data_IF_651191100249
#
_entry.id   IF_651191100249
#
_cell.length_a   1.000
_cell.length_b   1.000
_cell.length_c   1.000
_cell.angle_alpha   90.00
_cell.angle_beta   90.00
_cell.angle_gamma   90.00
#
_symmetry.space_group_name_H-M   'P 1'
#
loop_
_entity.id
_entity.type
_entity.pdbx_description
1 polymer ?
#
# COMPACT_ATOMS: atom_id res chain seq x y z
N UNK A 1 -6.13 -20.54 -1.65
CA UNK A 1 -6.07 -20.21 0.14
C UNK A 1 -7.37 -20.46 0.54
N UNK A 2 -8.43 -20.24 -0.15
CA UNK A 2 -9.58 -20.55 0.44
C UNK A 2 -10.49 -21.70 -0.41
N UNK A 3 -10.45 -23.25 0.05
CA UNK A 3 -11.87 -24.15 -0.15
C UNK A 3 -13.35 -23.59 0.70
N UNK A 4 -14.44 -23.52 -0.01
CA UNK A 4 -15.68 -23.25 0.69
C UNK A 4 -15.92 -24.24 1.27
N UNK A 5 -16.38 -24.18 2.55
CA UNK A 5 -16.21 -25.31 3.64
C UNK A 5 -17.76 -26.33 2.90
N UNK A 6 -18.66 -25.89 1.66
CA UNK A 6 -19.42 -26.94 1.30
C UNK A 6 -18.70 -27.73 0.02
N UNK A 7 -17.74 -26.92 -0.67
CA UNK A 7 -16.73 -28.06 -1.29
C UNK A 7 -16.14 -28.90 -0.84
N UNK A 8 -15.55 -28.56 0.15
CA UNK A 8 -14.45 -29.42 0.94
C UNK A 8 -15.58 -30.19 2.02
N UNK A 9 -16.24 -30.33 2.46
CA UNK A 9 -17.74 -31.29 2.97
C UNK A 9 -17.82 -32.55 1.19
N UNK A 10 -18.05 -31.55 0.17
CA UNK A 10 -18.58 -32.78 -0.71
C UNK A 10 -17.30 -33.19 -1.21
N UNK A 11 -16.53 -32.72 -1.24
CA UNK A 11 -15.10 -33.55 -1.69
C UNK A 11 -15.12 -34.76 -0.50
N UNK A 12 -15.48 -34.45 1.03
CA UNK A 12 -15.11 -35.73 1.81
C UNK A 12 -16.10 -36.67 1.56
N UNK A 13 -17.17 -36.50 1.30
CA UNK A 13 -18.34 -37.56 0.83
C UNK A 13 -18.13 -38.34 -0.35
N UNK A 14 -17.38 -37.61 -1.24
CA UNK A 14 -16.96 -38.12 -2.48
C UNK A 14 -15.69 -39.35 -2.41
N UNK A 15 -15.05 -39.02 -2.10
CA UNK A 15 -13.12 -39.23 -1.46
C UNK A 15 -13.65 -40.31 -0.30
N UNK A 16 -12.85 -41.47 -0.68
CA UNK A 16 -13.49 -42.71 0.70
C UNK A 16 -12.27 -42.31 1.48
N UNK A 17 -11.95 -43.12 2.55
CA UNK A 17 -10.83 -42.87 4.05
C UNK A 17 -9.95 -43.40 3.30
N UNK A 18 -9.45 -43.71 2.11
CA UNK A 18 -8.14 -43.93 1.58
C UNK A 18 -7.42 -42.14 1.43
N UNK A 19 -8.03 -40.98 1.50
CA UNK A 19 -7.50 -39.91 0.99
C UNK A 19 -7.76 -39.02 2.43
N UNK A 20 -6.35 -38.66 2.78
CA UNK A 20 -6.46 -37.29 3.73
C UNK A 20 -6.54 -35.93 3.03
N UNK A 21 -7.08 -34.78 3.70
CA UNK A 21 -6.95 -33.71 3.52
C UNK A 21 -5.72 -33.19 4.43
N UNK A 22 -4.93 -32.45 4.06
CA UNK A 22 -3.50 -31.28 4.86
C UNK A 22 -3.89 -30.46 3.92
N UNK A 23 -3.99 -29.46 4.97
CA UNK A 23 -3.48 -28.05 4.55
C UNK A 23 -2.08 -27.62 4.53
N UNK A 24 -1.78 -27.52 3.48
CA UNK A 24 -0.22 -27.12 2.81
C UNK A 24 -0.37 -25.50 2.78
N UNK A 25 0.43 -24.47 3.53
CA UNK A 25 0.88 -23.19 3.11
C UNK A 25 2.04 -22.73 2.04
N UNK A 26 1.99 -22.53 1.15
CA UNK A 26 2.85 -22.05 0.17
C UNK A 26 2.98 -20.29 0.16
N UNK A 27 2.88 -20.18 1.57
CA UNK A 27 2.91 -18.18 1.36
C UNK A 27 4.22 -18.25 2.02
N UNK A 28 5.52 -18.99 2.43
CA UNK A 28 6.95 -18.49 2.76
C UNK A 28 7.63 -19.03 1.76
N UNK A 29 6.96 -19.81 0.19
CA UNK A 29 7.84 -20.44 -0.69
C UNK A 29 7.33 -19.09 -2.18
N UNK A 30 6.30 -18.22 -1.70
CA UNK A 30 5.93 -17.03 -2.12
C UNK A 30 6.72 -15.71 -1.81
N UNK A 31 7.10 -15.86 -0.63
CA UNK A 31 7.24 -14.53 -0.27
C UNK A 31 8.68 -14.36 -0.55
N UNK A 32 9.50 -14.88 -1.14
CA UNK A 32 10.74 -14.77 -1.82
C UNK A 32 11.12 -14.83 -3.11
N UNK A 33 10.99 -13.92 -4.07
CA UNK A 33 10.87 -13.45 -5.17
C UNK A 33 12.14 -14.45 -5.57
N UNK A 34 11.81 -14.75 -7.15
CA UNK A 34 13.03 -14.96 -8.27
C UNK A 34 13.36 -13.79 -9.13
N UNK A 35 14.31 -13.64 -9.75
CA UNK A 35 14.92 -12.22 -10.03
C UNK A 35 13.72 -12.09 -11.31
N UNK A 36 13.36 -13.45 -11.89
CA UNK A 36 12.47 -13.11 -13.45
C UNK A 36 10.95 -12.09 -12.68
N UNK A 37 10.63 -12.56 -11.25
CA UNK A 37 9.22 -12.14 -10.77
C UNK A 37 9.78 -10.63 -10.22
N UNK A 38 10.94 -10.55 -9.44
CA UNK A 38 11.40 -9.23 -9.21
C UNK A 38 11.14 -8.17 -10.81
N UNK A 39 11.64 -8.88 -11.34
CA UNK A 39 11.56 -8.24 -12.96
C UNK A 39 9.79 -7.35 -13.39
N UNK A 40 9.15 -8.03 -12.91
CA UNK A 40 7.56 -7.72 -13.20
C UNK A 40 6.81 -7.31 -12.12
N UNK A 41 7.11 -7.29 -10.90
CA UNK A 41 6.98 -6.20 -9.99
C UNK A 41 7.41 -5.00 -10.33
N UNK A 42 8.85 -4.77 -10.49
CA UNK A 42 9.34 -3.50 -11.27
C UNK A 42 8.51 -2.87 -11.87
N UNK A 43 7.60 -3.58 -12.59
CA UNK A 43 6.93 -3.38 -14.17
C UNK A 43 5.53 -2.92 -13.69
N UNK A 44 4.99 -3.97 -12.85
CA UNK A 44 3.86 -3.09 -11.98
C UNK A 44 4.17 -1.84 -11.16
N UNK A 45 4.58 -1.80 -10.53
CA UNK A 45 5.25 -0.69 -9.72
C UNK A 45 5.20 0.59 -10.87
N UNK A 46 6.20 0.29 -11.74
CA UNK A 46 6.22 1.62 -12.66
C UNK A 46 4.94 2.19 -13.23
N UNK A 47 4.17 1.08 -14.11
CA UNK A 47 2.45 1.57 -14.44
C UNK A 47 2.29 2.49 -13.50
N UNK A 48 2.28 1.94 -12.13
CA UNK A 48 1.44 2.72 -11.31
C UNK A 48 1.93 4.28 -11.34
N UNK A 49 3.91 4.53 -11.08
CA UNK A 49 4.30 5.74 -11.29
C UNK A 49 3.60 6.59 -12.13
N UNK A 50 3.85 5.85 -13.64
CA UNK A 50 3.50 6.24 -14.86
C UNK A 50 1.74 7.18 -14.86
N UNK A 51 0.90 6.58 -14.13
CA UNK A 51 -0.34 6.29 -14.38
C UNK A 51 -0.34 7.59 -13.17
N UNK A 52 -0.05 7.88 -11.76
CA UNK A 52 0.47 8.54 -11.24
C UNK A 52 0.72 9.86 -11.55
N UNK A 53 1.57 10.06 -12.30
CA UNK A 53 2.05 10.78 -12.80
C UNK A 53 1.17 11.67 -13.97
N UNK A 54 0.92 10.86 -14.80
CA UNK A 54 -0.23 11.43 -15.61
C UNK A 54 -1.56 11.74 -14.83
N UNK A 55 -2.21 11.24 -13.64
CA UNK A 55 -3.48 11.60 -12.90
C UNK A 55 -3.03 13.22 -12.67
N UNK A 56 -2.07 13.40 -12.17
CA UNK A 56 -1.69 14.71 -11.19
C UNK A 56 -2.51 16.21 -12.15
N UNK A 57 -1.84 16.12 -13.14
CA UNK A 57 -2.45 17.27 -13.69
C UNK A 57 -3.76 17.68 -14.52
N UNK A 58 -4.36 16.55 -14.38
CA UNK A 58 -6.14 16.41 -14.79
C UNK A 58 -7.18 16.62 -13.11
N UNK A 59 -6.21 16.75 -12.32
CA UNK A 59 -7.42 16.80 -10.90
C UNK A 59 -7.79 18.42 -10.53
N UNK A 60 -8.78 18.29 -10.58
CA UNK A 60 -9.40 19.83 -10.20
C UNK A 60 -10.59 19.92 -8.84
N UNK A 61 -10.58 20.79 -7.91
CA UNK A 61 -11.22 20.78 -7.05
C UNK A 61 -13.26 20.98 -7.76
N UNK A 62 -14.10 19.93 -7.35
CA UNK A 62 -15.13 19.95 -7.85
C UNK A 62 -15.09 18.15 -8.67
N UNK A 63 -14.39 17.53 -8.77
CA UNK A 63 -14.27 16.38 -9.32
C UNK A 63 -14.71 15.47 -7.64
N UNK A 64 -15.23 14.55 -8.38
CA UNK A 64 -15.56 13.16 -7.24
C UNK A 64 -14.49 12.35 -6.85
N UNK A 65 -14.16 11.70 -5.75
CA UNK A 65 -13.64 10.89 -5.79
C UNK A 65 -13.61 9.85 -6.52
N UNK A 66 -14.70 9.38 -6.98
CA UNK A 66 -15.03 8.24 -8.32
C UNK A 66 -14.21 8.88 -9.91
N UNK A 67 -14.24 10.07 -10.07
CA UNK A 67 -13.70 10.52 -11.38
C UNK A 67 -12.76 10.80 -11.25
N UNK A 68 -12.08 10.55 -10.15
CA UNK A 68 -10.52 10.79 -10.15
C UNK A 68 -9.85 9.54 -10.18
N UNK A 69 -10.76 8.53 -9.71
CA UNK A 69 -10.45 7.30 -9.57
C UNK A 69 -10.17 6.21 -11.33
N UNK A 70 -10.87 7.07 -12.10
CA UNK A 70 -11.65 6.25 -12.90
C UNK A 70 -10.32 6.96 -14.03
N UNK A 71 -10.24 8.32 -13.77
CA UNK A 71 -9.27 8.75 -14.19
C UNK A 71 -7.70 7.91 -14.10
N UNK A 72 -7.32 7.91 -12.99
CA UNK A 72 -6.13 6.56 -12.68
C UNK A 72 -6.26 5.32 -12.72
N UNK A 73 -7.16 4.88 -13.00
CA UNK A 73 -7.28 2.99 -12.99
C UNK A 73 -7.03 3.17 -15.10
N UNK A 74 -7.86 4.41 -15.74
CA UNK A 74 -7.42 4.49 -16.91
C UNK A 74 -6.09 4.66 -17.53
N UNK A 75 -5.44 5.49 -16.94
CA UNK A 75 -3.68 5.65 -16.79
C UNK A 75 -3.21 4.53 -16.93
N UNK A 76 -3.40 3.75 -15.35
CA UNK A 76 -2.54 2.51 -15.54
C UNK A 76 -3.10 1.10 -16.35
N UNK A 77 -4.51 1.18 -16.76
CA UNK A 77 -4.42 0.36 -18.14
C UNK A 77 -3.70 1.07 -19.31
N UNK A 78 -3.40 2.43 -19.94
CA UNK A 78 -2.85 2.41 -20.94
C UNK A 78 -1.43 2.21 -20.47
N UNK A 79 -0.89 2.51 -19.52
CA UNK A 79 0.05 1.74 -19.35
C UNK A 79 0.61 0.70 -19.39
N UNK A 80 -0.29 -0.19 -19.23
CA UNK A 80 0.03 -1.64 -19.51
C UNK A 80 -0.60 -2.77 -18.11
N UNK A 81 -1.10 -1.70 -17.00
CA UNK A 81 -1.93 -2.91 -16.27
C UNK A 81 -2.91 -3.81 -16.98
N UNK A 82 -2.97 -5.18 -16.34
CA UNK A 82 -4.12 -6.05 -16.49
C UNK A 82 -5.46 -5.64 -16.02
N UNK A 83 -5.73 -5.19 -14.99
CA UNK A 83 -6.45 -4.05 -13.65
C UNK A 83 -5.63 -3.52 -12.82
N UNK A 84 -6.64 -3.12 -12.05
CA UNK A 84 -6.43 -2.54 -11.08
C UNK A 84 -5.62 -3.64 -9.38
N UNK A 85 -5.06 -3.38 -8.83
CA UNK A 85 -4.16 -4.14 -8.20
C UNK A 85 -5.26 -4.73 -6.53
N UNK A 86 -6.46 -3.71 -6.35
CA UNK A 86 -7.03 -4.09 -5.60
C UNK A 86 -8.41 -2.79 -6.19
N UNK A 87 -9.07 -2.61 -5.42
CA UNK A 87 -9.94 -1.44 -4.83
C UNK A 87 -9.52 -0.16 -4.86
N UNK A 88 -9.27 0.69 -5.50
CA UNK A 88 -8.65 1.95 -5.45
C UNK A 88 -9.03 2.61 -4.31
N UNK A 89 -8.37 3.26 -3.19
CA UNK A 89 -8.72 3.94 -2.49
C UNK A 89 -8.78 5.64 -2.93
N UNK A 90 -9.38 6.44 -3.22
CA UNK A 90 -9.53 8.07 -3.05
C UNK A 90 -10.23 8.50 -2.21
N UNK A 91 -9.31 9.03 -1.09
CA UNK A 91 -10.03 9.58 0.24
C UNK A 91 -10.06 10.88 0.49
N UNK A 92 -11.14 11.69 0.07
CA UNK A 92 -10.82 13.42 0.29
C UNK A 92 -11.57 13.91 1.49
N UNK A 93 -10.37 14.98 1.74
CA UNK A 93 -11.27 15.79 3.45
C UNK A 93 -11.55 15.12 4.29
N UNK A 94 -12.35 15.13 4.99
CA UNK A 94 -12.76 14.39 6.39
C UNK A 94 -12.63 12.73 5.82
N UNK A 95 -12.77 12.42 4.50
CA UNK A 95 -12.56 10.63 4.30
C UNK A 95 -11.24 10.29 4.34
N UNK A 96 -10.48 11.37 4.04
CA UNK A 96 -8.56 10.73 4.34
C UNK A 96 -8.74 10.60 5.69
N UNK A 97 -9.23 10.75 6.73
CA UNK A 97 -9.49 10.08 7.88
C UNK A 97 -9.68 8.15 8.19
N UNK A 98 -9.83 7.46 6.81
CA UNK A 98 -10.35 6.31 6.48
C UNK A 98 -9.17 5.35 6.00
N UNK A 99 -8.53 5.01 6.61
CA UNK A 99 -7.54 4.09 6.00
C UNK A 99 -8.05 3.25 4.82
N UNK A 100 -9.07 2.76 4.78
CA UNK A 100 -9.64 2.20 3.82
C UNK A 100 -10.74 2.75 3.30
N UNK A 101 -10.58 4.01 3.15
CA UNK A 101 -11.94 5.08 2.14
C UNK A 101 -11.80 5.04 0.80
N UNK A 102 -12.33 3.57 -0.06
CA UNK A 102 -12.27 3.19 -1.33
C UNK A 102 -13.22 4.71 -1.53
N UNK A 103 -13.20 4.79 -3.25
CA UNK A 103 -13.72 6.23 -3.82
C UNK A 103 -15.11 6.12 -4.04
N UNK A 104 -15.91 7.30 -3.54
CA UNK A 104 -16.97 7.88 -3.56
C UNK A 104 -17.63 8.82 -4.23
N UNK A 105 -18.85 9.02 -4.36
CA UNK A 105 -19.24 10.33 -4.89
C UNK A 105 -18.98 11.53 -4.23
N UNK A 106 -18.20 11.32 -3.05
CA UNK A 106 -17.81 13.10 -2.26
C UNK A 106 -17.29 13.56 -3.55
N UNK A 107 -17.62 14.80 -3.50
CA UNK A 107 -16.67 16.03 -3.96
C UNK A 107 -15.69 16.15 -3.84
N UNK A 108 -14.38 16.31 -4.01
CA UNK A 108 -13.09 17.01 -3.78
C UNK A 108 -13.26 18.69 -3.67
N UNK A 109 -12.58 18.88 -2.35
CA UNK A 109 -12.85 20.32 -2.54
C UNK A 109 -11.62 20.88 -1.89
N UNK A 110 -11.35 22.33 -1.89
CA UNK A 110 -10.66 23.14 -2.04
C UNK A 110 -9.90 23.20 -0.60
N UNK A 111 -8.51 22.52 -0.37
CA UNK A 111 -8.08 22.47 0.73
C UNK A 111 -7.94 21.13 1.43
N UNK A 112 -8.98 20.25 0.57
CA UNK A 112 -8.37 18.29 1.02
C UNK A 112 -7.11 18.28 0.60
N UNK A 113 -6.57 17.12 1.95
CA UNK A 113 -6.18 16.33 1.49
C UNK A 113 -6.80 15.03 0.94
N UNK A 114 -6.28 14.55 -0.79
CA UNK A 114 -6.42 13.34 -1.37
C UNK A 114 -5.38 12.46 -1.23
N UNK A 115 -6.02 11.53 -0.58
CA UNK A 115 -4.90 10.04 -0.62
C UNK A 115 -5.44 9.15 -1.77
N UNK A 116 -4.38 8.68 -2.54
CA UNK A 116 -4.45 8.02 -3.15
C UNK A 116 -3.85 6.65 -2.84
N UNK A 117 -4.15 5.72 -2.82
CA UNK A 117 -4.09 4.13 -2.51
C UNK A 117 -4.25 3.35 -3.70
N UNK A 118 -3.25 2.54 -4.60
CA UNK A 118 -3.55 2.07 -5.73
C UNK A 118 -2.51 1.39 -6.32
N UNK A 119 -2.71 0.22 -7.25
CA UNK A 119 -1.38 -0.52 -7.53
C UNK A 119 -1.75 -1.06 -9.17
N UNK A 120 -1.29 -1.50 -9.90
CA UNK A 120 -1.46 -2.44 -11.05
C UNK A 120 -1.04 -3.77 -11.38
N UNK A 121 -1.48 -4.48 -11.73
CA UNK A 121 -1.16 -5.81 -12.25
C UNK A 121 -0.82 -5.71 -13.54
N UNK A 122 0.54 -6.26 -13.48
CA UNK A 122 1.16 -6.98 -14.75
C UNK A 122 2.10 -8.21 -14.86
N UNK A 123 1.33 -9.43 -15.63
CA UNK A 123 1.49 -10.67 -15.76
C UNK A 123 1.02 -11.53 -14.77
N UNK A 124 -0.28 -11.10 -14.19
CA UNK A 124 -0.48 -11.51 -12.56
C UNK A 124 -0.10 -11.48 -11.17
N UNK A 125 1.06 -10.17 -11.79
CA UNK A 125 1.63 -9.75 -10.33
C UNK A 125 1.45 -8.23 -9.67
N UNK A 126 0.97 -7.92 -8.45
CA UNK A 126 0.43 -6.75 -7.85
C UNK A 126 1.48 -5.69 -7.48
N UNK A 127 1.52 -4.41 -7.85
CA UNK A 127 2.22 -3.46 -7.13
C UNK A 127 1.23 -3.01 -6.01
N UNK A 128 1.33 -2.11 -5.40
CA UNK A 128 1.13 -1.20 -4.38
C UNK A 128 1.90 0.13 -3.64
N UNK A 129 1.17 1.10 -3.70
CA UNK A 129 1.39 2.67 -3.82
C UNK A 129 0.62 3.52 -2.88
N UNK A 130 1.00 4.16 -1.44
CA UNK A 130 0.30 5.63 -1.63
C UNK A 130 0.75 6.41 -1.52
N UNK A 131 -0.06 7.82 -2.18
CA UNK A 131 0.46 9.13 -2.22
C UNK A 131 -0.87 9.76 -1.40
N UNK A 132 -0.36 10.91 -0.42
CA UNK A 132 -1.36 12.00 -0.65
C UNK A 132 -1.05 13.13 -0.98
N UNK A 133 -2.18 14.02 -1.65
CA UNK A 133 -1.71 15.47 -1.81
C UNK A 133 -2.51 16.53 -1.48
N UNK A 134 -2.37 17.73 -1.28
CA UNK A 134 -3.62 18.35 -1.17
C UNK A 134 -3.77 19.48 -2.23
N UNK A 135 -5.06 19.67 -2.33
CA UNK A 135 -5.68 20.48 -3.82
C UNK A 135 -5.67 22.36 -3.20
N UNK A 136 -5.03 22.43 -3.47
CA UNK A 136 -4.55 23.65 -3.14
C UNK A 136 -3.38 24.39 -1.91
N UNK A 137 -3.26 25.17 -1.31
CA UNK A 137 -2.24 25.50 -0.04
C UNK A 137 -2.89 24.64 0.74
N UNK A 138 -1.11 24.23 1.31
CA UNK A 138 -1.58 23.21 2.57
C UNK A 138 -1.53 24.00 3.70
N UNK A 139 -2.38 23.67 4.67
CA UNK A 139 -2.09 24.24 6.19
C UNK A 139 -0.87 23.89 7.13
N UNK A 140 -1.42 24.74 7.85
CA UNK A 140 -0.08 24.16 8.78
C UNK A 140 -0.10 22.85 9.74
N UNK A 141 -1.53 22.74 9.88
CA UNK A 141 -1.51 21.21 10.19
C UNK A 141 -1.55 20.17 9.19
N UNK A 142 -1.60 20.33 7.68
CA UNK A 142 -1.04 19.33 7.75
C UNK A 142 0.37 18.84 7.05
N UNK A 143 0.86 20.20 7.10
CA UNK A 143 2.33 19.89 6.45
C UNK A 143 2.72 19.72 7.82
N UNK A 144 2.15 20.06 9.37
CA UNK A 144 2.80 19.03 10.43
C UNK A 144 2.41 17.48 9.91
N UNK A 145 1.35 17.41 9.86
CA UNK A 145 1.22 15.89 10.21
C UNK A 145 1.97 14.59 8.91
N UNK A 146 1.61 15.37 7.70
CA UNK A 146 2.81 15.10 6.62
C UNK A 146 4.03 14.88 6.59
N UNK A 147 4.97 15.74 7.25
CA UNK A 147 6.07 15.90 7.69
C UNK A 147 6.45 14.60 8.93
N UNK A 148 5.59 14.42 9.66
CA UNK A 148 5.43 13.46 10.69
C UNK A 148 5.82 12.31 9.98
N UNK A 149 4.54 11.71 8.77
CA UNK A 149 4.33 10.67 8.14
C UNK A 149 5.57 10.29 7.03
N UNK A 150 6.01 11.47 6.83
CA UNK A 150 7.14 11.53 5.45
C UNK A 150 8.43 11.22 6.24
N UNK A 151 8.96 11.34 7.65
CA UNK A 151 9.74 11.10 8.06
C UNK A 151 9.84 9.88 8.10
N UNK A 152 8.67 9.24 9.10
CA UNK A 152 8.28 7.76 8.95
C UNK A 152 8.88 6.77 8.46
N UNK A 153 8.21 7.00 7.11
CA UNK A 153 8.42 6.55 6.06
C UNK A 153 10.08 6.35 5.47
N UNK A 154 10.30 7.58 5.26
CA UNK A 154 11.47 7.47 5.26
C UNK A 154 12.19 6.51 5.81
N UNK A 155 12.58 6.50 7.10
CA UNK A 155 13.16 5.71 8.35
C UNK A 155 12.81 4.15 8.79
N UNK A 156 11.43 4.01 8.27
CA UNK A 156 10.96 2.70 7.58
C UNK A 156 11.88 1.74 6.59
N UNK A 157 11.78 2.82 5.41
CA UNK A 157 12.30 2.33 4.13
C UNK A 157 14.05 2.21 4.33
N UNK A 158 14.70 3.36 4.97
CA UNK A 158 16.11 3.06 6.00
C UNK A 158 16.30 2.23 6.82
N UNK A 159 15.51 1.28 6.88
CA UNK A 159 15.74 0.29 8.37
C UNK A 159 15.50 -1.50 7.87
N UNK A 160 15.06 -1.15 6.13
CA UNK A 160 14.60 -2.95 5.71
C UNK A 160 15.83 -3.07 5.13
N UNK A 161 16.08 -4.23 5.53
CA UNK A 161 17.36 -5.44 5.28
C UNK A 161 16.71 -6.76 5.43
N UNK A 162 17.60 -7.78 4.84
CA UNK A 162 17.43 -8.93 5.65
C UNK A 162 17.62 -9.06 6.88
N UNK A 163 17.28 -9.94 7.89
CA UNK A 163 17.59 -9.85 8.89
C UNK A 163 16.81 -9.52 10.09
N UNK A 164 15.80 -8.24 9.45
CA UNK A 164 15.20 -7.60 10.35
C UNK A 164 13.68 -8.30 10.48
N UNK A 165 12.86 -8.24 11.75
CA UNK A 165 11.63 -8.74 11.55
C UNK A 165 10.93 -7.79 11.39
N UNK A 166 9.58 -7.93 11.23
CA UNK A 166 8.39 -7.35 10.74
C UNK A 166 8.04 -6.07 12.17
N UNK A 167 7.89 -6.73 13.36
CA UNK A 167 8.01 -6.11 14.44
C UNK A 167 9.48 -4.68 14.66
N UNK A 168 10.49 -5.18 14.68
CA UNK A 168 11.31 -4.45 14.05
C UNK A 168 10.97 -2.86 12.96
N UNK A 169 10.80 -3.79 12.07
CA UNK A 169 10.18 -2.58 11.36
C UNK A 169 9.02 -1.67 11.72
N UNK A 170 7.89 -2.47 12.22
CA UNK A 170 6.79 -1.90 12.43
C UNK A 170 7.24 -0.53 13.41
N UNK A 171 8.52 -1.22 14.49
CA UNK A 171 8.22 -0.33 15.76
C UNK A 171 9.64 1.16 15.08
N UNK A 172 10.31 0.75 14.27
CA UNK A 172 10.57 2.24 13.28
C UNK A 172 10.10 3.45 13.22
N UNK A 173 8.99 2.90 12.60
CA UNK A 173 7.65 4.13 11.93
C UNK A 173 6.63 4.32 13.16
N UNK A 174 6.38 3.46 13.82
CA UNK A 174 5.31 3.61 15.29
C UNK A 174 5.86 4.51 16.40
N UNK A 175 7.04 4.17 16.52
CA UNK A 175 7.32 4.65 17.94
C UNK A 175 7.69 6.38 17.52
N UNK A 176 8.64 6.34 16.09
CA UNK A 176 8.18 7.99 15.71
C UNK A 176 7.27 8.85 15.61
N UNK A 177 6.21 8.03 15.01
CA UNK A 177 5.10 8.82 15.42
C UNK A 177 4.33 8.92 16.36
N UNK A 178 4.54 8.04 17.40
CA UNK A 178 4.17 8.17 19.09
C UNK A 178 4.75 9.20 19.52
N UNK A 179 6.04 9.17 18.87
CA UNK A 179 6.99 10.58 19.94
C UNK A 179 6.62 11.78 19.54
N UNK A 180 6.09 11.90 18.13
CA UNK A 180 5.38 13.26 18.09
C UNK A 180 3.81 13.27 18.34
N UNK A 181 3.05 12.56 18.95
CA UNK A 181 2.20 12.39 19.80
C UNK A 181 1.35 11.88 19.25
N UNK A 182 1.06 10.69 18.48
CA UNK A 182 0.21 10.42 17.82
C UNK A 182 0.50 8.77 17.64
N UNK A 183 -0.37 8.52 19.01
CA UNK A 183 0.07 6.67 19.28
C UNK A 183 -1.22 5.84 18.57
N UNK A 184 -2.55 6.76 18.91
CA UNK A 184 -3.54 6.23 18.69
C UNK A 184 -4.26 6.16 17.02
N UNK A 185 -3.79 7.09 16.43
CA UNK A 185 -3.99 7.86 14.98
C UNK A 185 -3.01 6.75 14.44
N UNK A 186 -2.10 5.66 14.34
CA UNK A 186 -1.69 5.05 13.53
C UNK A 186 -1.64 3.65 14.26
N UNK A 187 -3.00 3.59 13.69
CA UNK A 187 -3.87 1.79 13.71
C UNK A 187 -4.02 0.64 13.15
N UNK A 188 -3.19 0.39 12.18
CA UNK A 188 -2.60 -0.87 11.26
C UNK A 188 -1.28 -0.89 11.49
N UNK A 189 -0.60 -2.14 10.95
CA UNK A 189 0.47 -2.64 10.48
C UNK A 189 1.84 -1.38 9.45
N UNK A 190 2.78 -1.47 9.79
CA UNK A 190 3.55 -0.68 8.82
C UNK A 190 3.67 -1.13 7.44
N UNK A 191 3.15 -2.68 7.40
CA UNK A 191 3.36 -3.21 5.84
C UNK A 191 3.06 -4.59 5.66
N UNK A 192 3.09 -5.46 4.13
CA UNK A 192 2.70 -6.54 4.08
C UNK A 192 3.78 -7.10 2.84
N UNK A 193 3.64 -8.32 2.72
CA UNK A 193 4.30 -8.48 1.27
C UNK A 193 3.12 -8.51 -0.05
N UNK A 194 4.11 -8.14 -1.24
CA UNK A 194 3.10 -7.79 -1.98
C UNK A 194 3.78 -9.18 -3.38
N UNK A 195 2.85 -9.75 -4.19
CA UNK A 195 3.27 -10.56 -5.14
C UNK A 195 2.23 -10.97 -6.32
N UNK A 196 2.45 -12.15 -5.69
CA UNK A 196 0.80 -12.74 -6.93
C UNK A 196 -0.55 -12.82 -6.41
N UNK A 197 -0.59 -12.03 -5.35
CA UNK A 197 -1.52 -11.20 -4.16
C UNK A 197 -1.11 -10.12 -3.64
N UNK A 198 -2.32 -9.09 -3.31
CA UNK A 198 -1.52 -8.06 -2.84
C UNK A 198 -1.84 -7.98 -1.62
N UNK A 199 -1.64 -8.50 -0.66
CA UNK A 199 -1.50 -9.36 0.87
C UNK A 199 -0.80 -10.47 0.76
N UNK A 200 0.38 -10.54 0.80
CA UNK A 200 1.00 -12.17 1.20
C UNK A 200 2.37 -11.79 2.52
N UNK A 201 3.02 -12.88 2.59
CA UNK A 201 3.84 -12.93 3.96
C UNK A 201 5.23 -12.35 2.91
N UNK A 202 6.10 -11.23 3.60
CA UNK A 202 5.66 -10.74 5.00
C UNK A 202 4.81 -9.68 5.54
N UNK A 203 4.51 -9.82 6.57
CA UNK A 203 3.99 -8.67 7.57
C UNK A 203 4.79 -8.02 8.69
N UNK A 204 4.84 -6.42 8.17
CA UNK A 204 5.11 -5.55 9.68
C UNK A 204 4.06 -5.11 10.09
N UNK A 205 4.56 -5.79 11.42
CA UNK A 205 3.34 -4.86 12.12
C UNK A 205 3.71 -5.56 13.86
N UNK A 206 3.37 -4.98 15.06
CA UNK A 206 3.92 -5.22 16.30
C UNK A 206 4.19 -6.22 17.14
N UNK A 207 3.45 -7.30 16.01
CA UNK A 207 2.97 -8.84 16.51
C UNK A 207 3.90 -9.89 15.38
N UNK A 208 4.69 -9.14 14.06
CA UNK A 208 5.39 -10.23 13.58
C UNK A 208 6.48 -10.64 14.15
N UNK A 209 6.74 -11.82 14.25
CA UNK A 209 8.59 -12.38 14.52
C UNK A 209 8.79 -12.81 12.47
N UNK A 210 8.42 -12.91 12.20
CA UNK A 210 8.87 -12.82 11.05
C UNK A 210 9.80 -12.56 10.35
N UNK A 211 11.31 -13.03 10.02
CA UNK A 211 12.71 -12.40 9.88
C UNK A 211 12.73 -12.47 8.45
N UNK A 212 12.74 -11.27 7.95
CA UNK A 212 13.34 -10.84 6.12
C UNK A 212 14.51 -11.61 5.96
N UNK A 213 14.21 -12.13 4.38
CA UNK A 213 15.39 -12.20 3.81
C UNK A 213 15.02 -11.62 2.46
N UNK A 214 16.51 -11.70 1.65
CA UNK A 214 16.40 -11.24 0.57
C UNK A 214 15.40 -11.52 -0.36
N UNK A 215 15.03 -10.69 -1.12
CA UNK A 215 14.23 -10.72 -2.29
C UNK A 215 12.81 -11.06 -1.54
N UNK A 216 12.41 -11.04 -0.13
CA UNK A 216 10.94 -10.63 -0.46
C UNK A 216 10.92 -9.13 -0.65
N UNK A 217 9.27 -8.94 -0.69
CA UNK A 217 8.87 -7.76 -0.77
C UNK A 217 8.02 -6.79 0.37
N UNK A 218 8.25 -5.95 0.72
CA UNK A 218 7.21 -5.35 1.83
C UNK A 218 6.72 -4.17 1.75
N UNK A 219 6.01 -3.60 1.79
CA UNK A 219 5.15 -2.30 1.90
C UNK A 219 5.85 -1.62 3.42
N UNK A 220 5.70 0.05 3.22
CA UNK A 220 6.64 0.71 3.83
C UNK A 220 5.10 1.77 4.41
N UNK A 221 4.22 1.87 5.02
CA UNK A 221 2.58 2.70 4.55
C UNK A 221 2.50 2.92 5.82
N UNK A 222 3.33 3.76 7.23
CA UNK A 222 2.94 4.53 8.03
C UNK A 222 1.63 5.51 7.74
N UNK A 223 0.76 5.68 8.66
CA UNK A 223 0.15 6.81 8.39
C UNK A 223 -0.54 7.35 9.47
N UNK A 224 -1.33 8.68 9.63
CA UNK A 224 -1.77 9.28 10.68
C UNK A 224 -3.32 9.36 10.53
N UNK A 225 -4.52 9.36 10.83
CA UNK A 225 -5.69 9.25 11.04
C UNK A 225 -6.31 9.95 12.40
N UNK A 226 -6.60 11.39 11.76
CA UNK A 226 -7.73 11.93 13.36
C UNK A 226 -9.19 11.69 12.58
N UNK A 227 -10.21 10.84 13.60
CA UNK A 227 -10.91 10.36 12.72
C UNK A 227 -11.81 11.66 12.64
N UNK A 228 -12.55 11.41 11.81
CA UNK A 228 -13.53 12.10 11.11
C UNK A 228 -12.76 13.94 10.48
N UNK A 229 -11.70 14.06 11.22
CA UNK A 229 -11.39 15.31 10.85
C UNK A 229 -10.28 14.95 9.47
N UNK A 230 -9.13 14.58 9.37
CA UNK A 230 -8.12 14.19 8.34
C UNK A 230 -7.07 13.06 8.42
N UNK A 231 -6.97 12.79 7.71
CA UNK A 231 -5.80 11.58 6.97
C UNK A 231 -4.77 11.62 6.61
N UNK A 232 -3.79 11.12 6.14
CA UNK A 232 -2.57 10.77 5.36
C UNK A 232 -2.05 9.39 5.62
N UNK A 233 -1.27 9.14 4.63
CA UNK A 233 -0.71 7.99 4.50
C UNK A 233 0.79 7.70 3.22
N UNK A 234 2.23 7.67 3.46
CA UNK A 234 2.66 7.69 2.40
C UNK A 234 3.34 6.35 2.49
N UNK A 235 3.26 5.97 1.42
CA UNK A 235 3.73 4.25 0.96
C UNK A 235 4.84 4.03 -0.21
N UNK A 236 5.56 3.51 0.07
CA UNK A 236 6.60 2.70 -0.84
C UNK A 236 6.49 0.95 -0.82
N UNK A 237 6.55 0.61 -1.96
CA UNK A 237 6.84 -1.28 -2.15
C UNK A 237 8.60 -1.41 -2.13
N UNK A 238 8.97 -1.85 -1.46
CA UNK A 238 10.57 -2.33 -1.35
C UNK A 238 11.01 -3.59 -1.56
N UNK A 239 12.01 -3.82 -2.08
CA UNK A 239 12.69 -5.28 -2.58
C UNK A 239 13.66 -5.33 -1.20
N UNK A 240 13.52 -6.40 -0.31
CA UNK A 240 14.54 -6.41 0.60
C UNK A 240 15.75 -7.12 0.55
N UNK A 241 17.09 -6.48 0.49
CA UNK A 241 18.65 -6.94 0.12
C UNK A 241 19.23 -7.25 1.10
N UNK A 242 20.29 -7.57 1.11
CA UNK A 242 21.39 -8.04 2.27
C UNK A 242 21.61 -6.89 3.27
N UNK A 243 22.11 -5.62 2.86
CA UNK A 243 22.09 -4.49 3.94
C UNK A 243 21.43 -3.43 3.56
N UNK A 244 19.97 -3.30 2.95
CA UNK A 244 19.08 -2.06 3.09
C UNK A 244 18.06 -2.39 2.05
N UNK A 245 17.31 -1.94 0.92
CA UNK A 245 16.33 -2.28 0.11
C UNK A 245 16.82 -1.51 -0.92
N UNK A 246 15.47 -2.21 -2.08
CA UNK A 246 15.22 -1.23 -3.47
C UNK A 246 14.34 -0.97 -3.54
N UNK A 247 13.67 0.42 -3.68
CA UNK A 247 12.70 1.06 -3.64
C UNK A 247 11.79 0.71 -4.85
N UNK A 248 10.34 -0.04 -5.40
CA UNK A 248 9.89 0.01 -6.16
C UNK A 248 9.08 1.41 -6.88
N UNK A 249 8.55 1.68 -6.09
CA UNK A 249 7.96 2.78 -6.38
C UNK A 249 8.33 4.47 -6.02
N UNK A 250 8.29 4.95 -6.93
CA UNK A 250 9.34 6.35 -7.36
C UNK A 250 8.47 7.71 -7.74
N UNK A 251 7.48 7.70 -7.53
CA UNK A 251 6.79 9.13 -7.43
C UNK A 251 7.01 10.17 -6.32
N UNK A 252 7.08 11.32 -6.51
CA UNK A 252 7.24 12.09 -5.59
C UNK A 252 6.46 11.71 -4.43
N UNK A 253 7.37 11.65 -3.21
CA UNK A 253 6.79 11.90 -1.58
C UNK A 253 6.84 12.89 -0.70
N UNK A 254 7.49 14.03 -1.87
CA UNK A 254 7.08 15.24 -1.10
C UNK A 254 5.77 16.00 -1.29
N UNK A 255 5.62 16.84 -0.19
CA UNK A 255 3.90 17.22 -0.70
C UNK A 255 3.42 17.94 -1.77
N UNK A 256 2.80 17.50 -2.23
CA UNK A 256 2.26 18.09 -3.45
C UNK A 256 0.90 18.92 -3.31
N UNK A 257 1.21 19.90 -3.86
CA UNK A 257 -0.06 21.20 -3.34
C UNK A 257 -0.52 21.19 -5.14
N UNK A 258 -1.73 21.12 -5.38
CA UNK A 258 -2.20 21.30 -6.88
C UNK A 258 -3.07 22.15 -6.77
N UNK A 259 -2.59 23.40 -8.26
CA UNK A 259 -3.29 24.47 -8.10
C UNK A 259 -4.63 24.56 -8.57
N UNK A 260 -5.53 24.98 -8.03
CA UNK A 260 -6.86 25.47 -7.87
C UNK A 260 -6.95 26.46 -8.80
#
# INVERSE_FOLDING_TARGET
KYMPVDTYESLCDTLDERFNFTSLNFATLRAVKREDELELMRKAAKIGDEAFAALLPQLKVGMTENEARIILETEMLKCGSEEPSFATIVASGNRSSMPHGVASDKVIEAGDFVTFDFGAVYKGFHSDMTRTIVMGPASELQKKLYTIVLEAQKRGVAAVRAGITGKELDAVCRNYIRDNGYTKEFNHGTGHGVGLEIHEEPVANPKSNTVFSENMIITVEPGIYLSGEIGLRIEDSVIVKANGCEVLTHSPKELIEIGI
#
